data_IF_083115403046
#
_entry.id   IF_083115403046
#
_cell.length_a   1.000
_cell.length_b   1.000
_cell.length_c   1.000
_cell.angle_alpha   90.00
_cell.angle_beta   90.00
_cell.angle_gamma   90.00
#
_symmetry.space_group_name_H-M   'P 1'
#
loop_
_entity.id
_entity.type
_entity.pdbx_description
1 polymer ?
#
# COMPACT_ATOMS: atom_id res chain seq x y z
N UNK A 1 9.34 -26.88 -12.30
CA UNK A 1 9.98 -25.65 -11.76
C UNK A 1 9.73 -24.67 -12.60
N UNK A 2 8.66 -24.28 -12.55
CA UNK A 2 7.80 -22.85 -13.08
C UNK A 2 9.03 -21.53 -13.11
N UNK A 3 9.20 -21.21 -13.79
CA UNK A 3 9.85 -19.64 -13.94
C UNK A 3 8.94 -18.85 -13.73
N UNK A 4 8.74 -18.03 -12.33
CA UNK A 4 7.85 -16.58 -12.23
C UNK A 4 8.78 -15.78 -12.50
N UNK A 5 8.37 -14.63 -13.51
CA UNK A 5 9.12 -13.53 -13.92
C UNK A 5 8.56 -12.78 -12.79
N UNK A 6 9.36 -11.92 -12.17
CA UNK A 6 9.08 -10.96 -11.53
C UNK A 6 8.68 -9.82 -12.21
N UNK A 7 7.67 -8.87 -11.33
CA UNK A 7 7.08 -7.87 -11.95
C UNK A 7 7.93 -6.71 -11.56
N UNK A 8 8.04 -5.91 -12.72
CA UNK A 8 9.00 -5.03 -12.67
C UNK A 8 8.30 -3.99 -11.93
N UNK A 9 8.52 -2.68 -11.43
CA UNK A 9 8.50 -1.62 -10.78
C UNK A 9 7.23 -1.01 -11.16
N UNK A 10 7.04 -1.01 -12.65
CA UNK A 10 6.01 -0.26 -13.26
C UNK A 10 4.89 -1.46 -13.48
N UNK A 11 4.92 -2.55 -13.65
CA UNK A 11 3.89 -3.79 -13.82
C UNK A 11 2.99 -3.44 -12.06
N UNK A 12 3.94 -3.13 -11.08
CA UNK A 12 3.29 -3.41 -9.52
C UNK A 12 2.74 -1.90 -9.37
N UNK A 13 3.40 -0.30 -9.81
CA UNK A 13 2.87 0.36 -9.51
C UNK A 13 1.62 0.92 -10.76
N UNK A 14 1.40 0.31 -11.95
CA UNK A 14 0.33 0.23 -12.67
C UNK A 14 -0.76 -0.52 -11.88
N UNK A 15 -0.39 -1.75 -11.55
CA UNK A 15 -1.12 -2.74 -10.64
C UNK A 15 -1.94 -1.95 -9.23
N UNK A 16 -0.87 -1.60 -8.27
CA UNK A 16 -1.85 -0.82 -7.09
C UNK A 16 -2.95 0.78 -7.90
N UNK A 17 -1.97 1.55 -8.79
CA UNK A 17 -3.00 2.63 -9.28
C UNK A 17 -4.60 1.80 -9.81
N UNK A 18 -3.95 1.27 -10.72
CA UNK A 18 -5.42 0.18 -11.26
C UNK A 18 -6.56 0.16 -10.35
N UNK A 19 -5.76 -0.98 -9.23
CA UNK A 19 -6.93 -1.53 -8.40
C UNK A 19 -7.64 -0.33 -7.27
N UNK A 20 -6.76 0.61 -7.03
CA UNK A 20 -7.63 1.95 -6.32
C UNK A 20 -8.71 2.78 -7.60
N UNK A 21 -7.79 2.80 -8.94
CA UNK A 21 -8.98 3.22 -10.29
C UNK A 21 -10.48 2.71 -10.23
N UNK A 22 -10.48 1.15 -10.04
CA UNK A 22 -11.46 0.28 -10.35
C UNK A 22 -12.52 0.36 -9.15
N UNK A 23 -12.04 0.30 -7.82
CA UNK A 23 -12.98 0.73 -6.98
C UNK A 23 -13.46 1.93 -6.26
N UNK A 24 -14.38 2.34 -6.53
CA UNK A 24 -14.94 3.87 -6.31
C UNK A 24 -14.76 4.41 -4.72
N UNK A 25 -14.98 2.75 -3.22
CA UNK A 25 -14.58 3.35 -2.19
C UNK A 25 -13.10 3.35 -1.85
N UNK A 26 -12.19 3.59 -2.81
CA UNK A 26 -10.70 3.86 -3.14
C UNK A 26 -10.91 5.26 -3.13
N UNK A 27 -10.41 6.04 -2.52
CA UNK A 27 -10.49 7.70 -3.18
C UNK A 27 -9.00 8.00 -2.75
N UNK A 28 -8.09 7.97 -2.86
CA UNK A 28 -6.91 8.07 -2.70
C UNK A 28 -5.73 6.81 -2.61
N UNK A 29 -4.37 6.80 -3.09
CA UNK A 29 -3.28 6.21 -2.56
C UNK A 29 -2.12 6.93 -2.14
N UNK A 30 -1.24 6.58 -1.41
CA UNK A 30 -0.43 6.97 -1.08
C UNK A 30 0.41 6.43 -0.89
N UNK A 31 2.17 6.39 -1.84
CA UNK A 31 3.31 5.94 -1.22
C UNK A 31 4.59 5.93 -0.55
N UNK A 32 4.67 5.43 0.27
CA UNK A 32 5.30 5.60 1.57
C UNK A 32 7.12 5.28 1.48
N UNK A 33 7.95 5.62 2.58
CA UNK A 33 8.77 4.27 2.49
C UNK A 33 10.30 4.92 1.63
N UNK A 34 10.97 3.74 1.69
CA UNK A 34 11.92 3.63 1.07
C UNK A 34 12.18 4.25 -0.40
N UNK A 35 11.30 3.43 -1.11
CA UNK A 35 11.29 3.68 -2.44
C UNK A 35 10.56 5.11 -2.99
N UNK A 36 10.16 5.99 -2.11
CA UNK A 36 9.93 7.31 -2.47
C UNK A 36 11.20 7.90 -2.05
N UNK A 37 12.37 7.87 -1.25
CA UNK A 37 12.97 8.27 -0.98
C UNK A 37 14.58 8.88 -2.08
N UNK A 38 14.80 9.61 -2.70
CA UNK A 38 15.57 10.37 -3.93
C UNK A 38 16.85 9.92 -3.70
N UNK A 39 17.35 10.07 -2.24
CA UNK A 39 18.87 10.00 -2.06
C UNK A 39 19.19 8.75 -1.53
N UNK A 40 18.11 7.12 -2.20
CA UNK A 40 18.62 5.77 -2.58
C UNK A 40 18.63 5.43 -3.62
N UNK A 41 19.50 4.39 -3.89
CA UNK A 41 19.30 3.54 -5.88
C UNK A 41 18.10 2.96 -5.28
N UNK A 42 16.81 2.78 -6.02
CA UNK A 42 15.58 1.83 -5.83
C UNK A 42 16.31 0.34 -6.66
N UNK A 43 16.31 -0.93 -5.33
CA UNK A 43 16.23 -1.93 -5.47
C UNK A 43 15.43 -2.99 -5.47
N UNK A 44 15.14 -4.45 -5.56
CA UNK A 44 14.38 -5.54 -5.72
C UNK A 44 13.96 -6.02 -4.21
N UNK A 45 14.47 -5.42 -3.58
CA UNK A 45 14.34 -6.18 -1.79
C UNK A 45 13.39 -4.95 -1.11
N UNK A 46 13.77 -3.85 -1.64
CA UNK A 46 12.44 -2.57 -0.89
C UNK A 46 10.80 -3.07 -1.31
N UNK A 47 10.57 -2.60 0.08
CA UNK A 47 9.01 -2.74 -0.09
C UNK A 47 7.84 -1.72 -0.87
N UNK A 48 6.88 -2.01 -1.44
CA UNK A 48 5.94 -1.19 -1.77
C UNK A 48 4.78 -0.85 -0.36
N UNK A 49 5.81 0.21 -0.02
CA UNK A 49 4.48 1.05 1.44
C UNK A 49 3.66 1.61 0.81
N UNK A 50 2.18 0.85 0.64
CA UNK A 50 1.05 1.33 -0.23
C UNK A 50 -0.23 1.65 1.06
N UNK A 51 -0.59 3.16 1.10
CA UNK A 51 -1.63 3.55 1.71
C UNK A 51 -2.91 3.74 0.93
N UNK A 52 -4.03 2.98 1.21
CA UNK A 52 -5.77 3.18 0.29
C UNK A 52 -5.98 3.86 1.45
N UNK A 53 -6.56 4.95 0.83
CA UNK A 53 -7.71 5.80 1.58
C UNK A 53 -8.95 5.71 1.16
N UNK A 54 -9.48 5.10 2.02
CA UNK A 54 -10.89 5.04 1.60
C UNK A 54 -12.37 5.12 2.79
N UNK A 55 -13.34 5.59 2.34
CA UNK A 55 -14.33 5.46 2.95
C UNK A 55 -14.84 4.70 4.26
N UNK A 56 -14.44 3.34 3.87
CA UNK A 56 -14.60 2.05 4.90
C UNK A 56 -14.09 1.03 4.84
N UNK A 57 -13.33 0.58 5.86
CA UNK A 57 -12.07 -0.38 5.75
C UNK A 57 -12.81 -1.71 5.59
N UNK A 58 -14.01 -1.82 6.41
CA UNK A 58 -14.53 -3.14 6.54
C UNK A 58 -14.25 -3.96 5.18
N UNK A 59 -15.09 -3.32 3.78
CA UNK A 59 -14.45 -4.46 3.09
C UNK A 59 -13.60 -4.44 2.52
N UNK A 60 -12.14 -4.25 2.73
CA UNK A 60 -11.14 -4.37 2.32
C UNK A 60 -10.77 -5.32 3.37
N UNK A 61 -11.30 -5.98 4.29
CA UNK A 61 -10.98 -7.36 4.64
C UNK A 61 -11.14 -8.72 4.43
N UNK A 62 -11.72 -8.28 3.00
CA UNK A 62 -11.79 -9.83 3.01
C UNK A 62 -10.86 -9.99 1.86
N UNK A 63 -9.34 -10.69 2.32
CA UNK A 63 -8.42 -11.85 1.67
C UNK A 63 -8.57 -12.11 -0.07
N UNK A 64 -9.96 -12.30 0.03
CA UNK A 64 -10.28 -12.93 -1.77
C UNK A 64 -10.77 -12.03 -2.77
N UNK A 65 -10.75 -10.85 -1.79
CA UNK A 65 -11.31 -9.49 -2.32
C UNK A 65 -10.05 -8.36 -3.24
N UNK A 66 -8.56 -8.99 -1.77
CA UNK A 66 -7.53 -8.20 -2.48
C UNK A 66 -6.63 -9.62 -3.37
N UNK A 67 -6.55 -10.90 -3.13
CA UNK A 67 -5.87 -12.08 -3.37
C UNK A 67 -6.31 -12.15 -5.27
N UNK A 68 -7.42 -11.80 -5.46
CA UNK A 68 -8.04 -12.21 -6.89
C UNK A 68 -7.46 -10.96 -7.70
N UNK A 69 -7.01 -10.09 -7.19
CA UNK A 69 -6.71 -8.69 -8.03
C UNK A 69 -5.12 -8.45 -7.67
N UNK A 70 -4.35 -8.84 -6.91
CA UNK A 70 -3.05 -9.33 -6.64
C UNK A 70 -2.10 -10.15 -7.10
N UNK A 71 -2.75 -11.13 -7.06
CA UNK A 71 -2.55 -12.87 -7.49
C UNK A 71 -1.89 -13.21 -6.32
N UNK A 72 -1.00 -14.53 -6.52
CA UNK A 72 -0.87 -15.50 -5.78
C UNK A 72 0.62 -15.29 -4.72
N UNK A 73 0.19 -15.80 -3.15
CA UNK A 73 1.27 -14.64 -2.53
C UNK A 73 2.25 -16.21 -2.03
N UNK A 74 3.16 -15.54 -1.40
CA UNK A 74 3.69 -16.74 -0.98
C UNK A 74 3.96 -16.84 0.34
N UNK A 75 4.24 -15.33 1.39
CA UNK A 75 3.38 -15.24 2.62
C UNK A 75 2.65 -13.99 2.58
N UNK A 76 1.87 -14.05 3.90
CA UNK A 76 1.02 -13.05 4.22
C UNK A 76 0.76 -12.82 5.44
N UNK A 77 1.02 -11.27 6.40
CA UNK A 77 0.33 -11.65 7.66
C UNK A 77 -0.92 -10.61 7.52
N UNK A 78 -1.62 -10.35 8.68
CA UNK A 78 -2.70 -9.35 8.76
C UNK A 78 -2.42 -9.20 10.37
N UNK A 79 -1.57 -8.29 10.17
CA UNK A 79 -1.25 -7.72 11.78
C UNK A 79 -2.56 -7.30 12.94
N UNK A 80 -3.83 -6.80 11.91
CA UNK A 80 -5.38 -6.60 12.43
C UNK A 80 -6.30 -8.06 12.71
N UNK A 81 -5.47 -9.42 12.35
CA UNK A 81 -6.18 -10.54 12.79
C UNK A 81 -5.54 -10.99 13.64
N UNK A 82 -4.19 -10.50 14.43
CA UNK A 82 -3.56 -11.19 15.44
C UNK A 82 -4.03 -11.48 17.00
N UNK A 83 -3.99 -12.09 17.34
CA UNK A 83 -4.30 -11.99 18.72
C UNK A 83 -3.38 -11.72 20.03
N UNK A 84 -1.73 -12.27 19.62
CA UNK A 84 -0.53 -11.70 20.36
C UNK A 84 0.60 -11.00 19.48
N UNK A 85 1.02 -10.22 19.77
CA UNK A 85 0.87 -9.01 20.55
C UNK A 85 -1.08 -8.52 20.20
N UNK A 86 -1.77 -8.19 20.48
CA UNK A 86 -3.19 -7.51 20.19
C UNK A 86 -2.97 -6.06 18.88
N UNK A 87 -3.65 -5.90 17.66
CA UNK A 87 -3.77 -5.25 16.98
C UNK A 87 -3.15 -3.40 17.72
N UNK A 88 -3.14 -2.54 17.30
CA UNK A 88 -3.17 -1.16 17.92
C UNK A 88 -4.51 -0.56 17.64
N UNK A 89 -5.25 -0.88 16.84
CA UNK A 89 -6.42 -0.61 17.04
C UNK A 89 -7.04 0.93 16.72
N UNK A 90 -6.04 1.18 15.83
CA UNK A 90 -6.37 2.34 15.26
C UNK A 90 -6.87 2.47 14.06
N UNK A 91 -8.07 1.86 13.48
CA UNK A 91 -8.34 1.60 12.67
C UNK A 91 -7.78 1.50 10.92
N UNK A 92 -6.76 1.27 11.33
CA UNK A 92 -6.18 0.77 9.76
C UNK A 92 -6.54 -1.25 9.80
N UNK A 93 -6.24 -1.22 8.60
CA UNK A 93 -6.42 -2.64 8.33
C UNK A 93 -5.27 -3.04 7.14
N UNK A 94 -4.72 -4.39 7.82
CA UNK A 94 -2.82 -4.34 7.02
C UNK A 94 -2.62 -5.96 6.35
N UNK A 95 -2.43 -5.76 5.64
CA UNK A 95 -1.48 -6.67 4.39
C UNK A 95 -0.41 -6.77 4.29
N UNK A 96 0.60 -7.56 5.16
CA UNK A 96 1.98 -7.71 4.54
C UNK A 96 2.51 -9.03 3.85
N UNK A 97 2.83 -8.76 2.43
CA UNK A 97 2.56 -9.46 1.51
C UNK A 97 3.97 -9.98 0.69
N UNK A 98 4.30 -10.92 0.90
CA UNK A 98 5.42 -11.43 -0.36
C UNK A 98 4.93 -12.42 -1.40
N UNK A 99 4.89 -11.75 -2.85
CA UNK A 99 4.42 -12.27 -3.69
C UNK A 99 5.00 -13.67 -4.06
N UNK A 100 4.39 -14.06 -5.05
CA UNK A 100 5.38 -15.27 -5.60
C UNK A 100 6.33 -15.14 -6.95
N UNK A 101 6.59 -13.74 -7.30
CA UNK A 101 7.34 -13.33 -8.22
C UNK A 101 8.72 -12.78 -7.51
N UNK A 102 8.50 -12.47 -6.15
CA UNK A 102 9.51 -11.74 -5.34
C UNK A 102 9.14 -10.49 -4.19
N UNK A 103 8.29 -9.85 -5.60
CA UNK A 103 8.04 -8.04 -5.40
C UNK A 103 7.01 -8.74 -3.38
N UNK A 104 7.74 -7.63 -2.26
CA UNK A 104 6.90 -7.23 -1.32
C UNK A 104 6.31 -6.24 -1.21
N UNK A 105 5.26 -6.17 -0.67
CA UNK A 105 3.84 -4.92 -0.36
C UNK A 105 3.42 -4.97 1.06
N UNK A 106 3.65 -3.73 1.41
CA UNK A 106 2.73 -3.21 3.01
C UNK A 106 2.11 -2.52 2.60
N UNK A 107 0.44 -3.23 2.85
CA UNK A 107 -0.44 -2.91 1.91
C UNK A 107 -1.42 -2.03 3.68
N UNK A 108 -1.35 -0.99 3.82
CA UNK A 108 -2.25 -0.40 4.66
C UNK A 108 -3.81 0.07 3.87
N UNK A 109 -5.42 -0.22 4.43
CA UNK A 109 -6.58 0.33 4.61
C UNK A 109 -6.62 1.27 5.64
N UNK A 110 -7.14 3.17 5.12
CA UNK A 110 -7.05 3.71 5.90
C UNK A 110 -8.23 4.47 5.63
N UNK A 111 -9.17 5.20 6.77
CA UNK A 111 -9.90 6.16 6.19
C UNK A 111 -9.67 7.50 6.14
N UNK A 112 -10.38 8.06 5.09
CA UNK A 112 -9.88 9.02 4.62
C UNK A 112 -9.58 10.28 5.49
N UNK A 113 -10.42 10.04 6.41
CA UNK A 113 -9.99 11.40 7.53
C UNK A 113 -8.98 11.28 8.25
N UNK A 114 -8.02 10.31 7.56
CA UNK A 114 -6.65 10.05 8.55
C UNK A 114 -5.44 10.59 7.80
N UNK A 115 -6.01 11.83 6.17
CA UNK A 115 -4.73 12.49 5.48
C UNK A 115 -3.74 12.75 6.00
N UNK A 116 -4.29 13.61 7.11
CA UNK A 116 -3.18 14.39 7.89
C UNK A 116 -2.21 14.03 9.05
N UNK A 117 -2.85 12.54 9.08
CA UNK A 117 -1.53 12.13 10.08
C UNK A 117 -0.51 11.59 9.01
N UNK A 118 -1.06 10.78 8.09
CA UNK A 118 0.37 9.89 7.01
C UNK A 118 0.69 10.98 6.65
N UNK A 119 0.48 12.09 5.88
CA UNK A 119 1.21 12.89 4.86
C UNK A 119 2.01 13.71 6.09
N UNK A 120 1.98 13.47 7.60
CA UNK A 120 3.33 13.85 8.30
C UNK A 120 4.80 13.25 7.90
N UNK A 121 4.67 12.00 7.16
CA UNK A 121 5.87 11.28 6.86
C UNK A 121 6.70 12.17 5.77
N UNK A 122 7.79 12.20 5.74
CA UNK A 122 8.25 12.86 4.57
C UNK A 122 8.77 12.36 3.39
N UNK A 123 8.78 11.03 3.90
CA UNK A 123 9.27 10.35 2.39
C UNK A 123 7.51 9.56 1.79
N UNK A 124 6.71 11.00 1.51
CA UNK A 124 5.07 10.35 1.34
C UNK A 124 5.32 10.86 -0.45
N UNK A 125 4.61 10.10 -0.76
CA UNK A 125 4.63 10.50 -2.64
C UNK A 125 2.92 9.85 -3.01
N UNK A 126 2.04 11.06 -3.23
CA UNK A 126 0.79 10.59 -3.69
C UNK A 126 0.84 10.08 -5.05
N UNK A 127 -0.09 9.19 -5.33
CA UNK A 127 -0.01 8.36 -6.71
C UNK A 127 -1.53 8.54 -7.29
N UNK A 128 -2.12 8.85 -6.17
CA UNK A 128 -3.83 8.99 -6.73
C UNK A 128 -4.48 9.82 -6.08
N UNK A 129 -5.12 10.90 -6.37
CA UNK A 129 -6.00 11.98 -5.43
C UNK A 129 -7.34 11.72 -6.54
N UNK A 130 -8.84 10.99 -5.91
CA UNK A 130 -9.81 11.00 -7.00
C UNK A 130 -10.63 12.11 -6.26
N UNK A 131 -10.25 12.63 -5.30
CA UNK A 131 -11.03 13.61 -4.52
C UNK A 131 -10.25 15.14 -4.75
N UNK A 132 -9.09 15.24 -4.95
CA UNK A 132 -8.65 16.60 -5.02
C UNK A 132 -8.18 17.03 -3.76
N UNK A 133 -8.45 16.48 -2.62
CA UNK A 133 -8.44 17.08 -1.06
C UNK A 133 -7.29 16.29 -0.52
N UNK A 134 -6.12 15.56 -0.68
CA UNK A 134 -5.06 15.31 -0.06
C UNK A 134 -4.16 16.91 0.05
N UNK A 135 -3.63 17.14 1.03
CA UNK A 135 -2.84 18.35 1.06
C UNK A 135 -1.59 18.06 0.01
N UNK A 136 -1.43 19.50 -0.06
CA UNK A 136 -0.11 19.37 -1.61
C UNK A 136 1.12 19.15 0.06
N UNK A 137 1.52 18.43 -0.57
CA UNK A 137 2.95 17.67 -0.03
C UNK A 137 4.04 17.86 -0.54
N UNK A 138 5.24 18.55 0.23
CA UNK A 138 6.43 18.86 -0.56
C UNK A 138 7.16 17.30 -0.96
N UNK A 139 7.81 16.97 -2.00
CA UNK A 139 8.49 16.26 -2.76
C UNK A 139 9.41 15.56 -1.44
N UNK A 140 9.08 13.87 -1.47
CA UNK A 140 9.81 12.96 -0.77
C UNK A 140 10.86 13.52 -0.27
N UNK A 141 11.95 13.68 1.19
CA UNK A 141 12.89 14.07 1.38
C UNK A 141 13.32 13.45 3.15
N UNK A 142 14.86 13.39 3.27
CA UNK A 142 15.26 12.81 4.67
C UNK A 142 14.92 13.99 5.61
N UNK A 143 14.67 15.62 5.16
CA UNK A 143 14.59 16.31 6.33
C UNK A 143 13.34 16.34 7.33
#
# INVERSE_FOLDING_TARGET
MTYVKMRTEQEMLDLIITFAKQDHRIRGVLMNGSRVNPNINKDIFQDYDIVYLVTDVEPFKDENYILSRFGEVMLMEKPEDKIFPPPIGDGRYTYLMQFMDGNRIDMHFMHTSKVDELIKDSLTKVLLDKDHNIPDIPPPSEQ
#
